data_IF_615420680510
#
_entry.id   IF_615420680510
#
_cell.length_a   1.000
_cell.length_b   1.000
_cell.length_c   1.000
_cell.angle_alpha   90.00
_cell.angle_beta   90.00
_cell.angle_gamma   90.00
#
_symmetry.space_group_name_H-M   'P 1'
#
loop_
_entity.id
_entity.type
_entity.pdbx_description
1 polymer ?
#
# COMPACT_ATOMS: atom_id res chain seq x y z
N UNK A 1 8.37 -7.92 -15.29
CA UNK A 1 8.31 -6.35 -15.91
C UNK A 1 7.17 -6.39 -16.09
N UNK A 2 6.27 -5.55 -15.84
CA UNK A 2 5.31 -5.00 -16.36
C UNK A 2 5.47 -3.84 -17.06
N UNK A 3 4.94 -3.54 -18.21
CA UNK A 3 5.11 -3.24 -19.33
C UNK A 3 3.67 -1.68 -19.28
N UNK A 4 4.53 -0.51 -18.29
CA UNK A 4 3.06 0.35 -17.87
C UNK A 4 3.35 1.10 -19.62
N UNK A 5 1.91 0.80 -20.00
CA UNK A 5 1.66 1.93 -20.94
C UNK A 5 0.26 2.55 -21.10
N UNK A 6 0.51 4.16 -20.88
CA UNK A 6 -0.18 4.62 -20.10
C UNK A 6 0.27 5.93 -20.78
N UNK A 7 -0.57 7.18 -20.28
CA UNK A 7 -0.31 8.92 -20.01
C UNK A 7 0.45 9.04 -19.07
N UNK A 8 1.01 9.39 -19.30
CA UNK A 8 2.28 9.60 -17.44
C UNK A 8 2.19 11.21 -16.91
N UNK A 9 1.56 11.35 -15.78
CA UNK A 9 1.35 13.01 -15.68
C UNK A 9 2.20 12.56 -14.49
N UNK A 10 3.34 13.76 -14.80
CA UNK A 10 4.24 14.21 -13.23
C UNK A 10 4.01 15.49 -12.80
N UNK A 11 3.97 15.13 -11.64
CA UNK A 11 3.90 16.34 -10.66
C UNK A 11 5.22 16.83 -10.06
N UNK A 12 6.10 17.71 -10.17
CA UNK A 12 7.35 18.11 -9.15
C UNK A 12 6.45 18.96 -7.80
N UNK A 13 7.09 18.73 -6.57
CA UNK A 13 6.87 19.60 -5.50
C UNK A 13 7.75 20.47 -5.08
N UNK A 14 7.37 21.57 -4.30
CA UNK A 14 8.09 22.28 -4.00
C UNK A 14 9.94 22.35 -4.11
N UNK A 15 9.80 21.11 -3.07
CA UNK A 15 11.68 20.12 -3.07
C UNK A 15 11.93 19.73 -4.34
N UNK A 16 11.45 19.47 -5.76
CA UNK A 16 11.87 19.15 -6.74
C UNK A 16 11.23 17.59 -6.73
N UNK A 17 10.81 17.05 -5.74
CA UNK A 17 10.56 15.88 -5.74
C UNK A 17 9.52 15.44 -6.93
N UNK A 18 9.78 14.62 -8.20
CA UNK A 18 8.52 13.94 -8.68
C UNK A 18 8.32 12.42 -8.90
N UNK A 19 6.69 12.75 -8.60
CA UNK A 19 5.75 11.69 -8.66
C UNK A 19 5.17 11.33 -10.07
N UNK A 20 5.45 10.00 -10.55
CA UNK A 20 4.54 10.27 -11.87
C UNK A 20 3.61 9.31 -11.47
N UNK A 21 2.62 9.20 -12.17
CA UNK A 21 1.55 8.60 -12.42
C UNK A 21 1.29 8.32 -13.49
N UNK A 22 0.86 6.70 -13.45
CA UNK A 22 0.72 5.70 -15.09
C UNK A 22 -0.43 5.13 -14.75
N UNK A 23 -0.85 5.03 -16.45
CA UNK A 23 -2.11 3.76 -16.21
C UNK A 23 -1.73 2.41 -16.46
N UNK A 24 -2.68 1.85 -15.37
CA UNK A 24 -2.15 0.40 -15.09
C UNK A 24 -2.09 -0.17 -16.36
N UNK A 25 -2.57 0.34 -17.29
CA UNK A 25 -2.66 -0.50 -19.04
C UNK A 25 -3.84 -1.82 -18.51
N UNK A 26 -3.30 -2.72 -19.04
CA UNK A 26 -3.64 -3.98 -18.70
C UNK A 26 -4.14 -4.78 -17.23
N UNK A 27 -4.01 -4.02 -16.19
CA UNK A 27 -3.58 -4.34 -15.12
C UNK A 27 -5.25 -4.51 -14.38
N UNK A 28 -5.70 -5.07 -13.87
CA UNK A 28 -6.95 -5.41 -13.65
C UNK A 28 -6.73 -4.75 -12.31
N UNK A 29 -7.29 -3.55 -11.87
CA UNK A 29 -6.80 -2.71 -10.45
C UNK A 29 -8.32 -3.47 -9.60
N UNK A 30 -9.32 -3.65 -9.90
CA UNK A 30 -9.70 -4.24 -8.85
C UNK A 30 -9.62 -5.69 -8.26
N UNK A 31 -8.76 -6.59 -9.13
CA UNK A 31 -8.30 -7.63 -9.08
C UNK A 31 -7.01 -7.35 -7.69
N UNK A 32 -6.47 -6.20 -7.59
CA UNK A 32 -5.05 -5.57 -7.28
C UNK A 32 -5.72 -5.57 -5.64
N UNK A 33 -6.84 -4.56 -5.39
CA UNK A 33 -8.09 -4.07 -4.69
C UNK A 33 -8.53 -4.87 -3.78
N UNK A 34 -8.84 -6.26 -4.79
CA UNK A 34 -9.27 -7.75 -3.51
C UNK A 34 -8.49 -8.20 -3.27
N UNK A 35 -7.21 -8.36 -4.03
CA UNK A 35 -5.84 -9.14 -3.55
C UNK A 35 -5.30 -8.16 -2.17
N UNK A 36 -4.95 -7.06 -2.49
CA UNK A 36 -4.59 -6.27 -1.06
C UNK A 36 -5.58 -6.42 0.03
N UNK A 37 -6.66 -6.23 -0.52
CA UNK A 37 -7.89 -6.59 1.23
C UNK A 37 -7.89 -7.83 1.58
N UNK A 38 -7.29 -9.01 0.65
CA UNK A 38 -7.91 -10.15 1.38
C UNK A 38 -6.09 -10.62 2.29
N UNK A 39 -5.60 -9.67 1.90
CA UNK A 39 -3.70 -9.89 2.52
C UNK A 39 -4.02 -9.20 4.50
N UNK A 40 -4.73 -7.73 4.20
CA UNK A 40 -5.19 -7.66 5.15
C UNK A 40 -5.95 -8.27 6.28
N UNK A 41 -6.86 -8.36 5.57
CA UNK A 41 -8.28 -9.58 6.37
C UNK A 41 -7.24 -10.18 7.24
N UNK A 42 -6.60 -11.30 6.38
CA UNK A 42 -6.31 -12.82 6.78
C UNK A 42 -4.97 -12.17 7.95
N UNK A 43 -4.32 -10.92 7.87
CA UNK A 43 -3.14 -10.50 9.11
C UNK A 43 -3.77 -10.39 10.06
N UNK A 44 -5.56 -9.80 9.65
CA UNK A 44 -6.36 -9.05 11.01
C UNK A 44 -6.73 -10.51 11.56
N UNK A 45 -7.13 -11.37 10.83
CA UNK A 45 -7.63 -12.50 11.36
C UNK A 45 -6.77 -13.81 12.15
N UNK A 46 -5.84 -13.74 11.49
CA UNK A 46 -5.14 -14.95 12.08
C UNK A 46 -4.48 -14.23 13.37
N UNK A 47 -3.79 -12.81 13.19
CA UNK A 47 -3.51 -12.39 14.52
C UNK A 47 -2.25 -12.78 15.06
N UNK A 48 -1.29 -13.46 14.07
CA UNK A 48 -0.24 -13.84 14.42
C UNK A 48 0.66 -12.80 14.89
N UNK A 49 2.16 -13.18 15.57
CA UNK A 49 3.00 -12.54 16.82
C UNK A 49 3.76 -10.96 15.44
N UNK A 50 4.13 -12.01 14.46
CA UNK A 50 4.31 -11.04 13.47
C UNK A 50 3.71 -9.79 12.78
N UNK A 51 2.59 -10.41 13.04
CA UNK A 51 1.40 -9.65 12.47
C UNK A 51 0.32 -8.71 13.33
N UNK A 52 1.02 -8.56 14.90
CA UNK A 52 0.12 -8.42 15.87
C UNK A 52 -0.72 -6.77 15.65
N UNK A 53 0.21 -6.06 14.93
CA UNK A 53 -0.05 -4.66 14.95
C UNK A 53 -1.09 -4.48 13.39
N UNK A 54 -1.50 -5.78 12.79
CA UNK A 54 -2.18 -5.27 11.48
C UNK A 54 -3.36 -5.55 11.82
N UNK A 55 -4.10 -5.59 12.84
CA UNK A 55 -5.61 -5.51 13.37
C UNK A 55 -6.49 -4.71 12.54
N UNK A 56 -7.28 -4.69 12.05
CA UNK A 56 -8.66 -3.58 11.46
C UNK A 56 -9.07 -3.69 12.33
N UNK A 57 -9.64 -3.99 13.61
CA UNK A 57 -10.58 -4.16 14.71
C UNK A 57 -11.90 -4.64 14.11
N UNK A 58 -13.10 -4.72 15.02
CA UNK A 58 -13.63 -5.86 14.70
C UNK A 58 -14.73 -5.66 13.87
N UNK A 59 -14.87 -3.81 13.62
CA UNK A 59 -16.21 -2.96 12.60
C UNK A 59 -15.13 -3.40 11.36
N UNK A 60 -14.09 -2.73 10.80
CA UNK A 60 -13.67 -2.87 9.79
C UNK A 60 -13.22 -4.34 8.91
N UNK A 61 -12.40 -5.15 10.42
CA UNK A 61 -12.57 -6.63 9.49
C UNK A 61 -13.86 -7.46 9.31
N UNK A 62 -14.68 -7.05 9.65
CA UNK A 62 -16.37 -7.14 8.97
C UNK A 62 -16.61 -6.97 7.84
N UNK A 63 -16.54 -5.45 7.41
CA UNK A 63 -16.55 -4.52 6.46
C UNK A 63 -15.41 -5.38 5.69
N UNK A 64 -14.55 -5.44 5.59
CA UNK A 64 -13.28 -6.21 5.03
C UNK A 64 -14.23 -7.65 4.41
N UNK A 65 -14.06 -8.52 5.67
CA UNK A 65 -14.76 -9.37 4.91
C UNK A 65 -16.02 -9.92 4.46
N UNK A 66 -16.84 -8.96 4.32
CA UNK A 66 -18.25 -8.84 3.82
C UNK A 66 -17.67 -8.64 2.28
N UNK A 67 -16.50 -7.45 2.10
CA UNK A 67 -16.42 -7.11 0.86
C UNK A 67 -16.01 -8.07 -0.13
N UNK A 68 -14.57 -9.26 0.81
CA UNK A 68 -14.41 -10.10 0.03
C UNK A 68 -14.80 -11.32 -0.51
N UNK A 69 -15.84 -11.67 0.16
CA UNK A 69 -17.35 -12.52 -0.22
C UNK A 69 -17.67 -12.08 -1.37
N UNK A 70 -18.33 -10.76 -1.61
CA UNK A 70 -18.87 -10.23 -2.36
C UNK A 70 -21.04 -9.75 -1.64
N UNK A 71 -20.51 -9.83 -0.26
CA UNK A 71 -21.38 -9.87 0.45
C UNK A 71 -21.48 -8.22 0.84
N UNK A 72 -21.24 -7.27 0.66
CA UNK A 72 -21.07 -6.12 1.18
C UNK A 72 -19.92 -5.31 -0.04
N UNK A 73 -20.31 -3.72 -0.01
CA UNK A 73 -19.39 -2.82 -0.56
C UNK A 73 -17.73 -2.79 0.23
N UNK A 74 -17.07 -1.85 -0.10
CA UNK A 74 -15.99 -1.68 -0.03
C UNK A 74 -16.29 -0.42 1.20
N UNK A 75 -15.39 -0.57 2.42
CA UNK A 75 -15.47 0.16 3.25
C UNK A 75 -15.86 1.86 3.15
N UNK A 76 -16.37 2.47 3.44
CA UNK A 76 -16.83 3.69 3.32
C UNK A 76 -15.88 4.47 3.59
N UNK A 77 -15.19 4.40 5.13
CA UNK A 77 -13.97 4.56 5.79
C UNK A 77 -13.00 4.15 5.69
N UNK A 78 -12.50 3.58 4.43
CA UNK A 78 -11.68 3.23 4.07
C UNK A 78 -10.91 3.34 2.75
N UNK A 79 -9.51 4.09 2.79
CA UNK A 79 -8.48 4.30 1.43
C UNK A 79 -7.53 3.52 0.91
N UNK A 80 -7.88 2.83 0.38
CA UNK A 80 -6.55 1.85 -0.16
C UNK A 80 -5.86 2.66 -1.37
N UNK A 81 -4.14 2.89 -1.08
CA UNK A 81 -3.32 3.31 -2.02
C UNK A 81 -2.50 2.50 -2.43
N UNK A 82 -2.05 2.48 -3.50
CA UNK A 82 -0.88 1.65 -4.09
C UNK A 82 0.33 2.11 -4.87
N UNK A 83 1.84 2.27 -4.49
CA UNK A 83 2.44 2.61 -5.29
C UNK A 83 3.18 1.61 -5.21
N UNK A 84 4.37 2.07 -6.39
CA UNK A 84 5.56 1.10 -7.39
C UNK A 84 6.45 2.12 -6.59
N UNK A 85 7.80 1.28 -5.90
CA UNK A 85 9.03 2.09 -5.85
C UNK A 85 9.31 2.10 -6.85
N UNK A 86 10.41 2.82 -7.44
CA UNK A 86 11.52 3.27 -8.45
C UNK A 86 12.80 2.42 -7.40
N UNK A 87 13.33 1.49 -8.75
CA UNK A 87 14.53 0.91 -8.07
C UNK A 87 15.72 1.50 -7.45
N UNK A 88 15.66 1.78 -6.25
CA UNK A 88 17.13 1.90 -5.82
C UNK A 88 18.50 1.79 -5.83
N UNK A 89 18.66 1.27 -7.27
CA UNK A 89 19.96 0.61 -7.90
C UNK A 89 21.06 1.77 -7.12
N UNK A 90 20.66 2.69 -6.29
CA UNK A 90 22.32 3.83 -5.49
C UNK A 90 22.03 3.06 -3.98
N UNK A 91 20.95 1.83 -3.69
CA UNK A 91 21.17 1.38 -2.31
C UNK A 91 21.20 -0.21 -2.52
N UNK A 92 21.65 -0.90 -3.77
CA UNK A 92 21.90 -2.10 -4.22
C UNK A 92 20.87 -3.27 -3.78
N UNK A 93 19.71 -2.60 -3.98
CA UNK A 93 18.15 -3.62 -3.35
C UNK A 93 17.69 -3.22 -4.50
N UNK A 94 16.97 -4.49 -4.86
CA UNK A 94 15.94 -4.74 -6.00
C UNK A 94 14.98 -4.61 -5.25
N UNK A 95 13.97 -3.79 -5.94
CA UNK A 95 12.34 -2.97 -5.23
C UNK A 95 11.45 -4.47 -5.78
N UNK A 96 11.69 -4.90 -6.76
CA UNK A 96 10.86 -5.65 -7.72
C UNK A 96 10.94 -7.08 -6.95
N UNK A 97 12.04 -7.17 -5.73
CA UNK A 97 11.92 -8.30 -4.55
C UNK A 97 11.60 -8.42 -3.40
N UNK A 98 11.35 -7.47 -3.12
CA UNK A 98 10.75 -6.61 -2.07
C UNK A 98 9.61 -7.19 -1.45
N UNK A 99 9.77 -7.42 -0.18
CA UNK A 99 8.38 -7.74 0.72
C UNK A 99 8.77 -7.58 2.34
N UNK A 100 7.27 -7.31 2.91
CA UNK A 100 6.93 -6.73 3.90
C UNK A 100 5.94 -7.72 4.40
N UNK A 101 5.90 -8.11 5.21
CA UNK A 101 4.58 -8.65 6.21
C UNK A 101 3.35 -7.51 6.70
N UNK A 102 2.28 -8.00 6.81
CA UNK A 102 1.35 -6.48 7.01
C UNK A 102 1.25 -5.72 8.35
N UNK A 103 1.82 -4.62 8.49
CA UNK A 103 1.98 -4.19 10.08
C UNK A 103 1.32 -3.06 10.27
N UNK A 104 0.55 -2.48 10.78
CA UNK A 104 -0.59 -1.96 11.12
C UNK A 104 0.25 -0.47 12.24
N UNK A 105 -0.53 0.56 12.35
CA UNK A 105 -0.06 1.95 13.41
C UNK A 105 -1.06 2.72 13.23
N UNK A 106 -0.98 3.56 14.10
CA UNK A 106 -2.01 4.67 14.17
C UNK A 106 -1.39 6.29 14.15
N UNK A 107 -1.78 7.33 13.09
CA UNK A 107 -0.96 8.36 12.61
C UNK A 107 -2.47 9.45 13.46
N UNK A 108 -2.12 10.39 14.40
CA UNK A 108 -3.55 10.85 14.97
C UNK A 108 -4.98 10.27 14.72
N UNK A 109 -5.14 10.65 14.21
CA UNK A 109 -6.98 10.52 13.93
C UNK A 109 -7.30 9.02 13.11
N UNK A 110 -6.35 8.36 12.23
CA UNK A 110 -6.43 7.87 11.39
C UNK A 110 -5.47 6.04 11.76
N UNK A 111 -5.83 5.16 11.73
CA UNK A 111 -5.08 4.14 11.49
C UNK A 111 -4.68 3.13 9.98
N UNK A 112 -3.14 3.14 10.12
CA UNK A 112 -3.08 2.98 8.84
C UNK A 112 -2.38 1.68 8.73
N UNK A 113 -2.58 0.77 7.59
CA UNK A 113 -1.93 -0.74 7.76
C UNK A 113 -0.94 -0.77 6.34
N UNK A 114 -0.42 -1.32 5.86
CA UNK A 114 0.73 -1.60 5.01
C UNK A 114 1.49 -2.87 4.61
N UNK A 115 1.76 -3.14 3.75
CA UNK A 115 2.62 -4.11 3.25
C UNK A 115 3.44 -3.98 1.79
N UNK A 116 4.66 -4.78 1.51
CA UNK A 116 4.95 -4.13 0.30
C UNK A 116 5.34 -5.63 -0.20
N UNK A 117 5.05 -6.19 -1.05
CA UNK A 117 5.01 -7.71 -2.05
C UNK A 117 5.16 -7.25 -3.86
N UNK A 118 6.70 -7.69 -4.49
CA UNK A 118 6.96 -7.84 -5.13
C UNK A 118 7.10 -5.97 -5.59
N UNK A 119 8.13 -5.38 -4.80
CA UNK A 119 7.92 -3.73 -5.03
C UNK A 119 6.55 -2.91 -4.76
N UNK A 120 5.71 -4.03 -4.88
CA UNK A 120 4.36 -3.00 -4.81
C UNK A 120 4.18 -2.72 -3.27
N UNK A 121 3.87 -1.25 -3.47
CA UNK A 121 3.55 -0.99 -1.55
C UNK A 121 2.15 -0.88 -1.74
N UNK A 122 1.07 -1.38 -0.68
CA UNK A 122 0.05 -1.57 -0.61
C UNK A 122 -0.38 -0.68 0.80
N UNK A 123 -1.21 0.35 0.68
CA UNK A 123 -1.01 1.05 1.87
C UNK A 123 -3.15 1.28 2.29
N UNK A 124 -3.39 1.14 3.06
CA UNK A 124 -4.94 0.58 3.97
C UNK A 124 -4.68 1.77 4.69
N UNK A 125 -5.23 2.96 4.73
CA UNK A 125 -6.05 3.52 5.56
C UNK A 125 -7.26 3.72 6.20
N UNK A 126 -8.00 3.64 7.47
CA UNK A 126 -8.96 3.35 7.70
C UNK A 126 -9.55 4.82 8.68
N UNK A 127 -10.42 5.47 9.18
CA UNK A 127 -11.09 6.92 10.01
C UNK A 127 -11.61 7.56 9.24
N UNK A 128 -11.74 8.72 9.66
CA UNK A 128 -12.80 9.98 9.71
C UNK A 128 -11.98 10.94 9.01
N UNK A 129 -10.49 10.25 8.98
CA UNK A 129 -9.57 11.93 8.33
C UNK A 129 -8.77 11.40 7.38
N UNK A 130 -9.36 11.21 5.83
CA UNK A 130 -8.89 10.21 5.06
C UNK A 130 -8.83 11.32 3.94
N UNK A 131 -7.27 10.91 2.76
CA UNK A 131 -7.40 11.89 1.57
C UNK A 131 -8.74 11.57 0.84
N UNK A 132 -8.52 12.25 0.18
CA UNK A 132 -10.00 12.41 -0.95
C UNK A 132 -10.22 10.94 -1.38
N UNK A 133 -11.50 10.83 -1.66
CA UNK A 133 -11.69 9.42 -2.16
C UNK A 133 -11.16 9.35 -3.60
N UNK A 134 -11.14 10.52 -4.38
CA UNK A 134 -10.34 10.12 -5.90
C UNK A 134 -9.23 9.50 -5.94
N UNK A 135 -8.50 9.68 -4.50
CA UNK A 135 -7.07 8.93 -4.35
C UNK A 135 -7.38 7.81 -3.87
N UNK A 136 -7.95 7.16 -3.72
CA UNK A 136 -8.59 5.84 -3.11
C UNK A 136 -8.74 4.91 -4.64
N UNK A 137 -7.77 3.52 -4.61
CA UNK A 137 -7.51 2.82 -5.85
C UNK A 137 -8.86 2.53 -5.96
N UNK A 138 -9.76 1.52 -5.16
CA UNK A 138 -11.16 1.31 -5.57
C UNK A 138 -12.39 2.55 -5.94
N UNK A 139 -11.73 4.23 -5.58
CA UNK A 139 -13.16 4.62 -5.55
C UNK A 139 -12.88 5.79 -7.06
N UNK A 140 -11.32 5.87 -7.13
CA UNK A 140 -10.70 6.96 -8.44
C UNK A 140 -11.79 6.58 -9.51
N UNK A 141 -12.30 7.58 -9.99
CA UNK A 141 -12.50 7.23 -11.70
C UNK A 141 -11.56 7.13 -12.44
N UNK A 142 -10.77 7.62 -12.39
CA UNK A 142 -9.45 6.91 -13.39
C UNK A 142 -8.32 6.13 -11.57
N UNK A 143 -8.10 4.86 -12.48
CA UNK A 143 -7.22 4.04 -12.28
C UNK A 143 -6.05 4.58 -11.93
N UNK A 144 -4.84 4.76 -11.61
CA UNK A 144 -3.59 5.37 -11.47
C UNK A 144 -2.90 4.73 -9.97
N UNK A 145 -1.41 4.05 -11.15
CA UNK A 145 -0.07 3.86 -10.48
C UNK A 145 0.89 4.84 -10.18
N UNK A 146 0.99 5.19 -8.46
CA UNK A 146 2.11 5.95 -8.52
C UNK A 146 3.43 5.39 -8.84
N UNK A 147 4.56 5.69 -9.21
CA UNK A 147 6.09 5.75 -9.06
C UNK A 147 6.79 6.79 -7.99
N UNK A 148 7.42 6.11 -6.71
CA UNK A 148 7.65 7.16 -6.10
C UNK A 148 9.09 6.35 -6.06
N UNK A 149 9.83 7.67 -5.88
CA UNK A 149 11.07 7.31 -5.59
C UNK A 149 11.77 6.78 -4.15
N UNK A 150 12.64 5.42 -4.20
CA UNK A 150 12.60 4.93 -3.10
C UNK A 150 13.23 5.74 -1.80
N UNK A 151 14.28 6.78 -2.36
CA UNK A 151 14.72 7.52 -1.32
C UNK A 151 14.15 8.71 -0.52
N UNK A 152 13.11 8.61 -0.94
CA UNK A 152 12.19 9.91 -0.03
C UNK A 152 10.85 9.17 0.51
N UNK A 153 10.44 8.08 0.62
CA UNK A 153 9.78 6.99 1.15
C UNK A 153 10.19 7.21 2.54
N UNK A 154 9.67 7.66 3.60
CA UNK A 154 9.53 6.99 5.00
C UNK A 154 9.35 5.87 4.98
N UNK A 155 8.36 5.32 4.53
CA UNK A 155 8.51 3.67 3.51
C UNK A 155 10.07 2.64 4.05
N UNK A 156 10.47 3.61 2.97
CA UNK A 156 12.09 2.80 2.56
C UNK A 156 13.13 3.32 3.87
N UNK A 157 12.91 3.95 4.80
CA UNK A 157 13.79 4.46 6.00
C UNK A 157 13.20 3.90 6.85
N UNK A 158 11.90 2.95 7.32
CA UNK A 158 11.32 2.14 7.63
C UNK A 158 11.67 0.96 7.08
N UNK A 159 11.90 0.60 6.06
CA UNK A 159 12.18 -0.86 5.46
C UNK A 159 13.81 -1.02 5.95
N UNK A 160 14.23 -0.16 5.61
CA UNK A 160 15.48 -0.28 5.46
C UNK A 160 16.37 -0.49 7.51
N UNK A 161 15.76 0.12 8.18
CA UNK A 161 15.59 0.34 9.97
C UNK A 161 15.33 -1.21 10.02
N UNK A 162 13.90 -1.99 9.44
CA UNK A 162 13.97 -3.28 9.84
C UNK A 162 14.33 -4.06 9.05
N UNK A 163 15.35 -3.88 8.08
CA UNK A 163 15.96 -4.91 7.37
C UNK A 163 17.37 -4.57 8.06
N UNK A 164 17.94 -3.59 8.91
CA UNK A 164 19.42 -3.89 9.33
C UNK A 164 18.83 -4.37 10.58
N UNK A 165 18.28 -4.29 11.82
CA UNK A 165 17.68 -4.88 12.92
C UNK A 165 17.66 -6.75 12.33
N UNK A 166 17.00 -6.88 11.63
CA UNK A 166 17.18 -8.52 11.08
C UNK A 166 18.40 -9.09 11.23
N UNK A 167 19.25 -8.12 10.26
CA UNK A 167 20.56 -8.54 10.00
C UNK A 167 21.81 -8.66 11.39
N UNK A 168 21.26 -7.52 12.58
CA UNK A 168 22.11 -7.71 13.37
C UNK A 168 21.67 -8.43 14.75
N UNK A 169 20.60 -9.25 14.60
CA UNK A 169 20.02 -10.29 15.29
C UNK A 169 20.29 -12.10 14.69
N UNK A 170 21.01 -12.04 13.43
CA UNK A 170 21.87 -13.50 12.93
C UNK A 170 23.16 -13.44 13.07
#
# INVERSE_FOLDING_TARGET
MLELVGARHRETNEVGETAEAFDPGKVDVDILVRFAMSVFWRAHAVRHELCRNASLGTKYGEEVRRFLLGEGEFPKNARLLTYLFEDATVLGASMDLAMCLPVGARSGKHHFHRFILCGLYFHLLLGNDLPPRGLCLHHAEQKLLVLAPASQSGIVVDLLGMMEREIQRG
#
